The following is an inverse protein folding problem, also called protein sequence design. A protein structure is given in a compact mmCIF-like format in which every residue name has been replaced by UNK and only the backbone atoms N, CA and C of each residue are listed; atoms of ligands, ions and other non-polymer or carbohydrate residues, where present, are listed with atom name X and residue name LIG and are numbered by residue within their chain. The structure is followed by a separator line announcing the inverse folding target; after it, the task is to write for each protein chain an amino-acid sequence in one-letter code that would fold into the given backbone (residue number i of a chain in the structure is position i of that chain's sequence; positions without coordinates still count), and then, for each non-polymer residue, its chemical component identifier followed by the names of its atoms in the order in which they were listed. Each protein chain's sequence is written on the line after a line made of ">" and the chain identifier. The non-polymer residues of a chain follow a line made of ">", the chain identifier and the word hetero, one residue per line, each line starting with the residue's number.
data_IF_350604408008
#
_entry.id   IF_350604408008
#
_cell.length_a   1.000
_cell.length_b   1.000
_cell.length_c   1.000
_cell.angle_alpha   90.00
_cell.angle_beta   90.00
_cell.angle_gamma   90.00
#
_symmetry.space_group_name_H-M   'P 1'
#
loop_
_entity.id
_entity.type
_entity.pdbx_description
1 polymer ?
#
# COMPACT_ATOMS: atom_id res chain seq x y z
N UNK A 1 -18.32 67.81 28.23
CA UNK A 1 -17.70 67.84 26.70
C UNK A 1 -16.48 66.75 27.15
N UNK A 2 -16.04 65.69 25.88
CA UNK A 2 -15.66 64.72 26.57
C UNK A 2 -14.24 64.37 26.39
N UNK A 3 -13.55 62.76 26.76
CA UNK A 3 -12.21 62.45 27.04
C UNK A 3 -12.43 61.27 24.99
N UNK A 4 -12.52 62.16 24.21
CA UNK A 4 -11.75 61.79 23.00
C UNK A 4 -10.62 61.72 22.81
N UNK A 5 -9.84 60.83 21.72
CA UNK A 5 -8.32 60.63 21.45
C UNK A 5 -7.25 60.33 22.66
N UNK A 6 -7.24 59.15 23.14
CA UNK A 6 -5.69 58.58 23.23
C UNK A 6 -6.27 57.21 22.95
N UNK A 7 -6.44 57.03 21.52
CA UNK A 7 -6.01 56.28 20.74
C UNK A 7 -5.11 56.10 19.86
N UNK A 8 -4.11 56.56 19.80
CA UNK A 8 -2.51 56.40 18.84
C UNK A 8 -2.99 55.85 17.74
N UNK A 9 -2.22 56.23 16.50
CA UNK A 9 -2.40 55.22 15.69
C UNK A 9 -1.65 54.09 15.46
N UNK A 10 -0.44 54.10 16.56
CA UNK A 10 0.29 52.50 17.26
C UNK A 10 -0.64 51.57 18.03
N UNK A 11 -1.83 51.99 18.45
CA UNK A 11 -2.97 51.29 19.67
C UNK A 11 -4.07 50.91 18.65
N UNK A 12 -3.97 51.14 17.25
CA UNK A 12 -5.21 50.50 16.36
C UNK A 12 -4.59 49.59 15.47
N UNK A 13 -3.23 50.07 14.72
CA UNK A 13 -2.20 49.25 14.72
C UNK A 13 -1.86 47.41 15.38
N UNK A 14 -1.88 47.65 16.59
CA UNK A 14 -1.56 46.33 17.72
C UNK A 14 -3.06 46.07 17.59
N UNK A 15 -4.53 46.78 17.50
CA UNK A 15 -5.36 45.99 17.76
C UNK A 15 -5.78 45.36 16.69
N UNK A 16 -5.26 45.10 15.17
CA UNK A 16 -5.78 45.30 14.15
C UNK A 16 -5.32 43.76 13.64
N UNK A 17 -3.66 43.73 14.34
CA UNK A 17 -2.66 42.51 14.36
C UNK A 17 -3.20 41.82 15.35
N UNK A 18 -3.93 41.81 16.46
CA UNK A 18 -4.26 41.11 17.64
C UNK A 18 -5.37 40.45 16.88
N UNK A 19 -6.35 40.82 15.89
CA UNK A 19 -7.63 40.50 15.59
C UNK A 19 -6.95 39.53 14.70
N UNK A 20 -6.13 40.05 13.72
CA UNK A 20 -5.59 39.05 12.55
C UNK A 20 -5.05 37.83 12.83
N UNK A 21 -4.54 37.95 14.06
CA UNK A 21 -3.74 36.63 14.28
C UNK A 21 -4.53 35.49 15.18
N UNK A 22 -5.50 36.19 15.82
CA UNK A 22 -6.92 35.28 15.94
C UNK A 22 -7.79 34.85 15.05
N UNK A 23 -8.13 35.45 14.09
CA UNK A 23 -8.67 35.05 12.86
C UNK A 23 -7.84 34.09 12.06
N UNK A 24 -6.79 34.08 12.02
CA UNK A 24 -5.86 33.15 11.38
C UNK A 24 -5.19 31.58 12.53
N UNK A 25 -5.50 32.37 13.74
CA UNK A 25 -5.32 30.45 14.78
C UNK A 25 -7.35 30.20 14.38
N UNK A 26 -7.73 31.01 14.48
CA UNK A 26 -9.29 30.28 13.59
C UNK A 26 -9.17 29.70 12.83
N UNK A 27 -8.62 29.62 11.76
CA UNK A 27 -8.69 29.48 10.20
C UNK A 27 -7.96 28.23 10.78
N UNK A 28 -6.65 27.84 11.18
CA UNK A 28 -5.73 26.98 11.57
C UNK A 28 -6.65 25.74 12.14
N UNK A 29 -7.31 26.51 13.25
CA UNK A 29 -8.01 25.06 14.32
C UNK A 29 -9.08 24.41 12.87
N UNK A 30 -10.24 25.70 12.28
CA UNK A 30 -11.04 24.72 11.95
C UNK A 30 -9.97 23.84 10.87
N UNK A 31 -9.75 24.13 10.18
CA UNK A 31 -8.38 23.12 9.46
C UNK A 31 -8.21 22.13 10.11
N UNK A 32 -7.31 22.35 10.88
CA UNK A 32 -7.40 21.10 11.20
C UNK A 32 -8.34 20.12 12.29
N UNK A 33 -9.43 20.37 12.50
CA UNK A 33 -11.04 20.40 12.74
C UNK A 33 -11.29 19.01 11.80
N UNK A 34 -11.11 19.47 10.51
CA UNK A 34 -12.00 19.46 9.50
C UNK A 34 -11.07 18.19 8.64
N UNK A 35 -9.60 18.33 8.81
CA UNK A 35 -8.22 17.50 8.68
C UNK A 35 -8.83 15.94 9.49
N UNK A 36 -9.26 16.23 10.86
CA UNK A 36 -9.54 15.15 11.35
C UNK A 36 -10.81 14.06 11.29
N UNK A 37 -11.61 14.85 10.69
CA UNK A 37 -12.82 14.26 10.49
C UNK A 37 -12.72 13.42 9.19
N UNK A 38 -11.29 13.86 8.39
CA UNK A 38 -11.51 13.55 6.62
C UNK A 38 -10.73 12.40 7.16
N UNK A 39 -9.78 12.27 8.06
CA UNK A 39 -8.68 10.97 8.57
C UNK A 39 -9.88 9.76 9.18
N UNK A 40 -10.66 10.57 9.65
CA UNK A 40 -11.74 9.56 10.09
C UNK A 40 -12.75 8.68 9.04
N UNK A 41 -12.88 9.21 8.03
CA UNK A 41 -13.33 8.80 6.61
C UNK A 41 -12.35 7.73 6.10
N UNK A 42 -11.08 7.94 6.25
CA UNK A 42 -9.86 7.12 6.30
C UNK A 42 -10.09 5.64 6.72
N UNK A 43 -10.44 6.15 8.37
CA UNK A 43 -9.97 4.96 9.28
C UNK A 43 -11.53 4.18 9.30
N UNK A 44 -12.59 4.68 8.63
CA UNK A 44 -13.70 4.18 8.22
C UNK A 44 -13.58 3.18 6.89
N UNK A 45 -12.78 3.49 6.01
CA UNK A 45 -12.40 2.54 5.23
C UNK A 45 -11.63 1.61 5.48
N UNK A 46 -10.61 1.65 6.34
CA UNK A 46 -10.18 0.50 6.88
C UNK A 46 -11.39 -0.96 7.66
N UNK A 47 -11.71 0.05 8.41
CA UNK A 47 -12.61 -0.73 8.90
C UNK A 47 -14.02 -1.54 8.21
N UNK A 48 -13.79 -1.14 7.35
CA UNK A 48 -15.34 -1.54 6.20
C UNK A 48 -14.73 -2.30 5.59
N UNK A 49 -13.19 -2.44 5.00
CA UNK A 49 -12.47 -3.48 4.53
C UNK A 49 -12.34 -4.67 5.44
N UNK A 50 -11.98 -4.49 6.67
CA UNK A 50 -11.61 -5.62 7.34
C UNK A 50 -13.10 -6.35 7.66
N UNK A 51 -14.17 -5.76 8.09
CA UNK A 51 -15.39 -6.47 7.75
C UNK A 51 -15.71 -7.21 6.93
N UNK A 52 -15.48 -6.52 5.28
CA UNK A 52 -15.59 -7.42 4.74
C UNK A 52 -14.46 -8.24 4.15
N UNK A 53 -13.09 -8.42 4.77
CA UNK A 53 -12.54 -9.52 4.56
C UNK A 53 -12.64 -10.50 5.43
N UNK A 54 -12.94 -10.22 6.62
CA UNK A 54 -12.95 -10.92 8.22
C UNK A 54 -14.75 -11.66 8.35
N UNK A 55 -15.44 -11.27 8.07
CA UNK A 55 -16.69 -11.23 8.84
C UNK A 55 -17.06 -11.81 7.24
N UNK A 56 -17.10 -11.57 5.85
CA UNK A 56 -17.58 -11.73 4.97
C UNK A 56 -16.76 -12.71 3.83
N UNK A 57 -15.64 -13.17 4.21
CA UNK A 57 -14.47 -13.84 3.26
C UNK A 57 -14.57 -13.03 1.93
N UNK A 58 -14.46 -11.73 1.62
CA UNK A 58 -14.64 -11.33 0.20
C UNK A 58 -13.38 -10.27 0.26
N UNK A 59 -12.16 -10.36 0.62
CA UNK A 59 -11.17 -9.58 0.14
C UNK A 59 -11.09 -8.61 -1.17
N UNK A 60 -11.63 -9.06 -1.96
CA UNK A 60 -11.93 -8.12 -3.35
C UNK A 60 -12.71 -6.63 -2.82
N UNK A 61 -13.77 -7.27 -2.43
CA UNK A 61 -15.24 -6.34 -2.00
C UNK A 61 -14.64 -5.10 -0.95
N UNK A 62 -13.85 -5.92 -0.32
CA UNK A 62 -13.19 -5.26 1.23
C UNK A 62 -12.44 -4.24 0.41
N UNK A 63 -11.44 -4.54 0.01
CA UNK A 63 -10.60 -3.72 -0.52
C UNK A 63 -10.92 -2.37 -1.50
N UNK A 64 -12.43 -2.76 -2.55
CA UNK A 64 -12.35 -1.30 -3.20
C UNK A 64 -13.35 -0.84 -2.45
N UNK A 65 -14.47 -1.06 -1.59
CA UNK A 65 -15.17 -0.53 -0.41
C UNK A 65 -14.15 0.62 0.35
N UNK A 66 -13.14 -0.05 1.08
CA UNK A 66 -12.43 1.02 1.79
C UNK A 66 -11.32 1.70 0.68
N UNK A 67 -10.91 1.36 -0.59
CA UNK A 67 -10.21 2.30 -1.60
C UNK A 67 -11.04 3.75 -1.89
N UNK A 68 -12.68 3.57 -2.16
CA UNK A 68 -13.62 4.60 -2.19
C UNK A 68 -13.37 5.09 -0.99
N UNK A 69 -13.23 4.79 0.25
CA UNK A 69 -13.70 5.58 1.07
C UNK A 69 -11.87 6.57 0.95
N UNK A 70 -10.51 5.81 0.86
CA UNK A 70 -9.60 6.45 1.11
C UNK A 70 -9.52 7.41 -0.36
N UNK A 71 -10.49 7.25 -1.00
CA UNK A 71 -10.15 8.78 -2.72
C UNK A 71 -11.30 9.11 -1.79
N UNK A 72 -12.32 9.32 -1.37
CA UNK A 72 -12.86 10.39 -0.97
C UNK A 72 -12.11 11.48 0.09
N UNK A 73 -11.63 10.73 0.75
CA UNK A 73 -10.62 11.20 1.82
C UNK A 73 -9.63 12.01 1.41
N UNK A 74 -8.54 11.40 0.33
CA UNK A 74 -7.87 12.29 -0.45
C UNK A 74 -8.33 13.15 -1.13
N UNK A 75 -9.57 13.31 -2.00
CA UNK A 75 -9.88 14.31 -2.84
C UNK A 75 -10.75 15.41 -1.70
N UNK A 76 -11.25 14.94 -0.58
CA UNK A 76 -11.56 15.76 0.97
C UNK A 76 -11.09 16.79 1.31
N UNK A 77 -9.52 16.11 1.35
CA UNK A 77 -8.42 17.23 2.21
C UNK A 77 -7.80 17.81 0.88
N UNK A 78 -7.34 17.25 -0.23
CA UNK A 78 -6.98 18.40 -1.13
C UNK A 78 -7.93 19.50 -1.75
N UNK A 79 -8.92 19.31 -1.19
CA UNK A 79 -10.34 20.65 -1.46
C UNK A 79 -10.36 21.14 -0.26
N UNK A 80 -9.38 20.88 0.76
CA UNK A 80 -9.81 21.60 2.02
C UNK A 80 -8.51 22.02 2.41
N UNK A 81 -7.65 21.63 1.36
CA UNK A 81 -6.02 22.50 0.94
C UNK A 81 -6.03 23.49 -0.15
N UNK A 82 -6.74 23.47 -0.98
CA UNK A 82 -6.85 24.31 -1.87
C UNK A 82 -7.93 25.54 -1.34
N UNK A 83 -8.99 25.39 -0.82
CA UNK A 83 -9.95 25.97 0.30
C UNK A 83 -8.71 27.14 1.48
N UNK A 84 -8.40 26.46 2.00
CA UNK A 84 -7.79 27.40 3.06
C UNK A 84 -6.42 28.21 2.06
N UNK A 85 -5.81 28.00 1.36
CA UNK A 85 -4.49 28.66 0.86
C UNK A 85 -4.50 29.83 0.59
N UNK A 86 -5.90 30.45 -0.45
CA UNK A 86 -6.10 32.27 -0.50
C UNK A 86 -6.41 32.95 0.55
N UNK A 87 -6.76 32.74 1.45
CA UNK A 87 -7.28 33.27 2.83
C UNK A 87 -5.79 33.38 3.56
N UNK A 88 -4.69 33.26 3.53
CA UNK A 88 -3.35 33.27 4.07
C UNK A 88 -2.80 33.86 3.16
N UNK A 89 -2.59 34.36 2.21
CA UNK A 89 -2.14 35.06 1.16
C UNK A 89 -1.76 35.80 1.25
N UNK A 90 -2.77 36.86 2.11
CA UNK A 90 -2.88 38.25 2.19
C UNK A 90 -2.24 39.00 3.55
N UNK A 91 -1.33 38.39 3.86
CA UNK A 91 0.33 39.07 4.35
C UNK A 91 0.67 38.53 5.77
N UNK A 92 2.28 39.42 5.77
CA UNK A 92 3.20 38.90 6.27
C UNK A 92 3.95 37.62 6.77
N UNK A 93 2.78 36.98 7.74
CA UNK A 93 3.05 36.14 8.67
C UNK A 93 2.49 34.65 7.31
N UNK A 94 2.08 34.97 6.57
CA UNK A 94 1.52 34.05 5.48
C UNK A 94 2.45 32.71 4.83
N UNK A 95 3.77 33.04 5.29
CA UNK A 95 4.73 31.69 4.68
C UNK A 95 5.05 31.06 5.81
N UNK A 96 4.90 31.52 6.95
CA UNK A 96 5.03 30.28 8.35
C UNK A 96 3.73 29.29 8.45
N UNK A 97 2.86 29.98 8.24
CA UNK A 97 1.30 29.48 8.42
C UNK A 97 1.18 28.47 7.40
N UNK A 98 1.19 29.13 5.66
CA UNK A 98 1.37 28.32 5.14
C UNK A 98 2.31 26.78 5.12
N UNK A 99 3.53 26.97 6.01
CA UNK A 99 4.21 25.40 5.74
C UNK A 99 3.73 24.73 6.82
N UNK A 100 2.71 25.45 8.08
CA UNK A 100 2.26 24.26 8.73
C UNK A 100 1.24 23.87 8.54
N UNK A 101 0.06 24.63 6.94
CA UNK A 101 -0.49 24.02 6.47
C UNK A 101 -0.42 22.53 5.84
N UNK A 102 0.63 22.83 4.82
CA UNK A 102 1.36 22.15 3.61
C UNK A 102 2.07 20.69 4.94
N UNK A 103 2.37 20.92 5.68
CA UNK A 103 2.89 20.00 6.23
C UNK A 103 2.15 18.71 7.37
N UNK A 104 0.75 19.44 8.06
CA UNK A 104 -0.70 19.30 8.23
C UNK A 104 -1.09 17.99 6.92
N UNK A 105 -1.35 18.70 5.68
CA UNK A 105 -1.53 18.18 4.59
C UNK A 105 -0.95 16.88 4.23
N UNK A 106 0.19 16.78 4.23
CA UNK A 106 0.87 15.79 3.91
C UNK A 106 1.63 14.79 4.71
N UNK A 107 1.00 15.23 6.14
CA UNK A 107 0.73 13.85 7.11
C UNK A 107 -0.69 13.17 7.08
N UNK A 108 -1.44 13.83 6.51
CA UNK A 108 -2.84 13.47 6.56
C UNK A 108 -2.64 12.81 5.42
N UNK A 109 -2.55 13.13 3.96
CA UNK A 109 -1.94 12.51 2.78
C UNK A 109 -1.21 10.69 2.86
N UNK A 110 -0.51 10.99 3.94
CA UNK A 110 0.84 9.97 4.63
C UNK A 110 0.14 8.85 4.75
N UNK A 111 -0.98 9.27 5.42
CA UNK A 111 -1.43 8.64 6.82
C UNK A 111 -2.76 7.75 5.76
N UNK A 112 -3.37 8.65 4.89
CA UNK A 112 -4.24 8.21 4.06
C UNK A 112 -3.73 6.97 2.93
N UNK A 113 -2.03 7.10 2.55
CA UNK A 113 -1.69 6.45 1.82
C UNK A 113 -1.01 4.85 2.58
N UNK A 114 -0.72 5.34 4.00
CA UNK A 114 -0.76 4.01 4.17
C UNK A 114 -1.60 3.05 4.99
N UNK A 115 -3.00 3.42 4.91
CA UNK A 115 -4.02 3.09 4.95
C UNK A 115 -4.08 2.12 4.03
N UNK A 116 -4.24 3.04 3.03
CA UNK A 116 -4.57 2.20 1.49
C UNK A 116 -3.21 1.10 1.22
N UNK A 117 -1.93 1.64 1.75
CA UNK A 117 -1.10 0.14 1.29
C UNK A 117 -1.16 -0.74 2.70
N UNK A 118 -1.53 -0.36 3.65
CA UNK A 118 -2.26 -1.40 4.73
C UNK A 118 -3.48 -2.64 4.10
N UNK A 119 -3.95 -1.75 3.24
CA UNK A 119 -5.09 -2.72 2.57
C UNK A 119 -4.56 -3.61 1.51
N UNK A 120 -3.52 -2.98 0.88
CA UNK A 120 -3.09 -4.01 -0.84
C UNK A 120 -2.79 -5.05 -0.76
N UNK A 121 -2.39 -6.09 0.42
CA UNK A 121 -2.53 -7.49 0.47
C UNK A 121 -4.10 -7.97 0.01
N UNK A 122 -5.06 -7.32 0.13
CA UNK A 122 -6.06 -8.04 -0.24
C UNK A 122 -6.50 -7.93 -1.96
N UNK A 123 -5.80 -7.61 -2.17
CA UNK A 123 -5.96 -7.80 -4.06
C UNK A 123 -4.85 -8.55 -4.46
N UNK A 124 -3.39 -8.74 -4.06
CA UNK A 124 -2.30 -9.00 -4.35
C UNK A 124 -1.93 -10.78 -3.97
N UNK A 125 -2.73 -10.75 -2.70
CA UNK A 125 -2.53 -12.91 -1.95
C UNK A 125 -4.23 -12.76 -2.10
N UNK A 126 -4.75 -12.77 -3.34
CA UNK A 126 -6.14 -13.57 -3.44
C UNK A 126 -6.08 -15.35 -2.94
N UNK A 127 -4.87 -16.17 -3.19
CA UNK A 127 -5.17 -17.61 -3.49
C UNK A 127 -5.08 -18.13 -2.09
N UNK A 128 -5.19 -17.39 -0.51
CA UNK A 128 -5.57 -17.67 0.66
C UNK A 128 -7.39 -17.97 0.58
N UNK A 129 -7.91 -19.00 0.05
CA UNK A 129 -9.14 -19.39 0.21
C UNK A 129 -9.59 -19.08 1.87
N UNK A 130 -8.42 -18.95 2.93
CA UNK A 130 -8.81 -18.43 4.33
C UNK A 130 -7.98 -17.36 4.84
N UNK A 131 -7.66 -16.30 3.65
CA UNK A 131 -7.01 -15.52 4.28
C UNK A 131 -8.13 -14.57 5.12
N UNK A 132 -9.20 -14.73 4.74
CA UNK A 132 -10.65 -13.98 5.77
C UNK A 132 -10.05 -14.64 7.11
N UNK A 133 -9.67 -16.13 7.61
CA UNK A 133 -9.66 -17.13 8.69
C UNK A 133 -8.27 -16.43 9.26
N UNK A 134 -7.11 -16.62 8.58
CA UNK A 134 -5.76 -16.30 8.88
C UNK A 134 -5.33 -14.58 8.82
N UNK A 135 -5.77 -14.10 10.30
CA UNK A 135 -5.77 -12.49 10.81
C UNK A 135 -4.19 -12.46 10.42
N UNK A 136 -3.27 -13.02 10.83
CA UNK A 136 -1.74 -12.89 11.74
C UNK A 136 -0.85 -12.29 10.06
N UNK A 137 -0.57 -13.23 8.87
CA UNK A 137 -0.13 -12.99 7.79
C UNK A 137 -0.96 -12.00 7.13
N UNK A 138 -1.81 -11.39 6.86
CA UNK A 138 -2.85 -10.51 6.49
C UNK A 138 -2.29 -9.00 7.16
N UNK A 139 -1.93 -8.91 8.32
CA UNK A 139 -1.91 -8.15 9.07
C UNK A 139 -0.05 -7.62 9.17
N UNK A 140 0.86 -8.75 8.47
CA UNK A 140 1.97 -7.91 8.45
C UNK A 140 2.19 -7.78 7.26
N UNK A 141 1.59 -8.44 6.39
CA UNK A 141 1.81 -8.17 4.33
C UNK A 141 0.95 -6.65 4.56
N UNK A 142 0.00 -6.22 5.21
CA UNK A 142 -0.74 -5.00 5.72
C UNK A 142 0.47 -4.28 6.34
N UNK A 143 1.00 -4.17 7.41
CA UNK A 143 2.48 -3.49 7.83
C UNK A 143 3.17 -3.15 6.71
N UNK A 144 3.79 -3.99 6.17
CA UNK A 144 4.62 -3.73 5.41
C UNK A 144 4.47 -2.71 4.47
N UNK A 145 3.03 -3.06 3.40
CA UNK A 145 2.42 -2.53 2.36
C UNK A 145 2.31 -1.01 3.32
N UNK A 146 1.73 -0.78 4.44
CA UNK A 146 1.51 0.38 4.93
C UNK A 146 2.97 1.56 5.33
N UNK A 147 3.84 0.83 5.28
CA UNK A 147 5.56 0.87 5.75
C UNK A 147 6.32 1.60 3.96
N UNK A 148 5.73 0.65 3.08
CA UNK A 148 6.21 1.42 1.73
C UNK A 148 5.85 2.74 1.02
N UNK A 149 4.17 2.37 1.65
CA UNK A 149 3.65 3.69 1.35
C UNK A 149 3.62 4.67 2.08
N UNK A 150 3.80 5.07 2.97
CA UNK A 150 4.45 5.86 4.18
C UNK A 150 6.22 6.54 3.48
N UNK A 151 7.10 5.25 2.73
CA UNK A 151 8.19 5.90 2.15
C UNK A 151 8.14 5.86 0.86
N UNK A 152 7.19 5.66 0.72
CA UNK A 152 7.06 6.53 -1.08
C UNK A 152 6.26 7.72 -0.80
N UNK A 153 5.11 8.21 0.34
CA UNK A 153 4.87 9.56 0.56
C UNK A 153 5.74 10.40 0.98
N UNK A 154 7.37 9.89 1.81
CA UNK A 154 7.96 10.87 2.60
C UNK A 154 9.31 10.95 1.30
N UNK A 155 9.13 9.89 0.37
CA UNK A 155 9.98 10.45 -1.20
C UNK A 155 8.92 11.42 -2.06
N UNK A 156 7.94 11.16 -2.34
CA UNK A 156 6.68 12.59 -2.84
C UNK A 156 7.04 13.84 -2.30
N UNK A 157 6.74 13.45 -0.74
CA UNK A 157 6.64 14.90 -0.33
C UNK A 157 8.11 15.57 0.12
N UNK A 158 9.22 14.51 -0.24
CA UNK A 158 10.84 15.25 -0.50
C UNK A 158 10.73 16.08 -1.62
N UNK A 159 10.34 15.29 -3.26
CA UNK A 159 10.27 15.87 -4.39
C UNK A 159 9.18 17.29 -4.21
N UNK A 160 8.24 17.55 -4.12
CA UNK A 160 7.40 18.13 -3.68
C UNK A 160 7.86 19.59 -3.11
N UNK A 161 8.71 19.26 -1.86
CA UNK A 161 9.03 20.65 -1.24
C UNK A 161 10.33 20.76 -1.86
N UNK A 162 10.80 19.96 -2.27
CA UNK A 162 12.37 20.26 -3.08
C UNK A 162 11.16 21.70 -3.89
N UNK A 163 10.78 21.34 -4.45
CA UNK A 163 9.95 22.04 -6.17
C UNK A 163 9.50 23.31 -5.67
N UNK A 164 8.86 23.13 -4.68
CA UNK A 164 8.11 24.13 -3.92
C UNK A 164 9.26 25.55 -3.14
N UNK A 165 10.04 25.07 -2.60
CA UNK A 165 11.42 25.58 -2.43
C UNK A 165 12.20 26.49 -3.28
N UNK A 166 12.25 25.59 -4.61
CA UNK A 166 12.88 26.38 -5.94
C UNK A 166 11.68 27.42 -6.82
N UNK A 167 10.67 27.58 -6.16
CA UNK A 167 9.82 28.29 -7.08
C UNK A 167 9.78 29.26 -5.80
N UNK A 168 10.32 29.39 -4.62
CA UNK A 168 10.09 30.17 -4.28
C UNK A 168 8.81 30.52 -3.46
N UNK A 169 7.96 29.74 -3.23
CA UNK A 169 6.71 29.58 -2.79
C UNK A 169 6.59 28.97 -1.25
N UNK A 170 7.77 28.31 -0.57
CA UNK A 170 8.00 28.09 0.38
C UNK A 170 9.04 28.54 0.64
N UNK A 171 9.48 29.51 1.78
CA UNK A 171 11.38 29.55 2.49
C UNK A 171 11.15 28.61 4.01
N UNK A 172 11.56 28.08 4.33
CA UNK A 172 12.17 27.42 5.49
C UNK A 172 12.45 29.10 5.75
N UNK A 173 12.82 29.23 7.18
CA UNK A 173 13.30 30.17 8.10
C UNK A 173 14.71 30.85 7.13
N UNK A 174 14.94 32.04 7.48
CA UNK A 174 16.58 32.80 7.35
C UNK A 174 17.67 31.95 7.44
N UNK A 175 17.34 31.72 8.96
CA UNK A 175 19.09 30.79 10.07
C UNK A 175 18.86 29.12 9.59
N UNK A 176 17.82 28.74 8.48
CA UNK A 176 17.53 27.05 8.64
C UNK A 176 17.88 27.13 7.35
N UNK A 177 18.29 27.46 6.23
CA UNK A 177 18.03 27.40 4.47
C UNK A 177 19.09 26.70 4.33
N UNK A 178 20.72 26.73 4.43
CA UNK A 178 21.85 25.79 4.07
C UNK A 178 22.10 24.34 4.83
N UNK A 179 21.59 24.11 6.27
CA UNK A 179 21.48 23.26 6.74
C UNK A 179 20.12 22.47 6.57
N UNK A 180 19.22 22.48 6.01
CA UNK A 180 17.89 22.44 5.22
C UNK A 180 17.60 21.70 3.65
N UNK A 181 19.00 22.56 2.64
CA UNK A 181 19.87 22.67 1.49
C UNK A 181 20.42 21.12 1.75
N UNK A 182 21.24 21.20 2.81
CA UNK A 182 21.92 19.87 2.99
C UNK A 182 21.43 18.40 3.33
N UNK A 183 21.10 18.75 4.55
CA UNK A 183 19.93 17.67 4.64
C UNK A 183 19.05 17.11 3.87
N UNK A 184 18.79 17.82 2.91
CA UNK A 184 17.82 17.49 1.61
C UNK A 184 18.30 16.59 0.33
N UNK A 185 19.61 16.41 0.29
CA UNK A 185 19.83 15.76 -0.44
C UNK A 185 20.55 14.21 0.03
N UNK A 186 20.56 13.90 1.18
CA UNK A 186 20.71 12.95 2.06
C UNK A 186 19.66 12.30 2.44
N UNK A 187 18.34 12.90 2.71
CA UNK A 187 17.18 12.45 2.88
C UNK A 187 16.36 11.99 1.71
N UNK A 188 17.03 12.53 0.60
CA UNK A 188 16.66 12.16 -0.90
C UNK A 188 17.37 10.58 -1.26
N UNK A 189 18.61 10.24 -0.96
CA UNK A 189 18.95 9.29 -0.74
C UNK A 189 18.78 7.76 0.00
N UNK A 190 18.50 8.48 0.90
CA UNK A 190 18.35 7.20 2.22
C UNK A 190 16.23 7.22 2.02
N UNK A 191 15.55 7.80 1.60
CA UNK A 191 13.94 7.82 1.76
C UNK A 191 14.48 7.23 0.18
N UNK A 192 14.73 6.88 -1.07
CA UNK A 192 14.69 6.54 -1.86
C UNK A 192 15.51 5.03 -1.57
N UNK A 193 16.62 4.93 -1.45
CA UNK A 193 16.86 3.89 -1.06
C UNK A 193 16.20 2.58 -0.37
N UNK A 194 15.53 2.96 1.07
CA UNK A 194 14.58 2.45 1.72
C UNK A 194 13.41 2.49 0.96
N UNK A 195 12.60 2.75 0.22
CA UNK A 195 11.42 2.47 -1.01
C UNK A 195 11.87 1.79 -1.54
N UNK A 196 13.36 1.63 -2.12
CA UNK A 196 13.41 0.62 -3.14
C UNK A 196 14.12 -0.70 -2.54
N UNK A 197 14.56 -1.04 -1.08
CA UNK A 197 14.43 -1.96 -0.59
C UNK A 197 13.58 -2.32 -0.16
N UNK A 198 12.48 -1.54 0.56
CA UNK A 198 11.33 -2.56 1.19
C UNK A 198 10.55 -2.56 -0.10
N UNK A 199 10.29 -2.27 -1.40
CA UNK A 199 9.72 -2.50 -2.24
C UNK A 199 10.34 -4.02 -2.98
N UNK A 200 11.24 -4.02 -3.14
CA UNK A 200 12.40 -5.13 -3.17
C UNK A 200 11.70 -6.51 -2.72
N UNK A 201 11.97 -6.15 -1.03
CA UNK A 201 11.53 -7.35 0.05
C UNK A 201 10.02 -7.94 0.02
N UNK A 202 8.99 -6.39 -0.38
CA UNK A 202 7.47 -6.71 -0.28
C UNK A 202 7.62 -7.71 -1.75
N UNK A 203 8.11 -7.50 -2.97
CA UNK A 203 8.10 -8.18 -4.13
C UNK A 203 8.06 -9.31 -3.82
N UNK A 204 9.30 -9.71 -3.41
CA UNK A 204 9.95 -11.02 -3.08
C UNK A 204 9.21 -11.75 -2.03
N UNK A 205 8.74 -11.04 -0.85
CA UNK A 205 7.79 -11.76 -0.03
C UNK A 205 6.54 -12.27 -0.77
N UNK A 206 5.95 -11.54 -1.83
CA UNK A 206 4.96 -11.95 -2.51
C UNK A 206 4.92 -13.15 -3.34
N UNK A 207 6.50 -13.11 -4.20
CA UNK A 207 6.52 -13.88 -5.18
C UNK A 207 7.14 -15.71 -3.83
N UNK A 208 7.38 -15.52 -2.99
CA UNK A 208 7.47 -16.48 -2.38
C UNK A 208 5.93 -16.96 -1.15
N UNK A 209 5.08 -16.07 -1.44
CA UNK A 209 3.90 -16.57 -1.03
C UNK A 209 3.06 -16.73 -2.15
N UNK A 210 2.96 -16.56 -2.89
CA UNK A 210 1.83 -17.21 -4.27
C UNK A 210 2.42 -17.65 -5.44
N UNK A 211 3.48 -17.68 -6.06
CA UNK A 211 3.98 -17.47 -6.97
C UNK A 211 4.88 -19.16 -7.15
N UNK A 212 5.81 -19.14 -5.73
CA UNK A 212 6.76 -19.91 -5.71
C UNK A 212 6.27 -21.50 -5.72
N UNK A 213 4.93 -21.22 -4.68
CA UNK A 213 4.69 -22.85 -4.35
C UNK A 213 4.02 -23.45 -5.84
N UNK A 214 3.37 -22.84 -6.81
CA UNK A 214 3.29 -23.26 -7.96
C UNK A 214 4.29 -23.85 -8.53
N UNK A 215 5.27 -22.68 -9.17
CA UNK A 215 6.38 -23.50 -9.71
C UNK A 215 7.22 -24.61 -8.91
N UNK A 216 7.34 -24.75 -7.48
CA UNK A 216 8.11 -25.82 -7.08
C UNK A 216 6.91 -27.10 -7.28
N UNK A 217 5.83 -26.80 -7.38
CA UNK A 217 5.36 -28.07 -7.04
C UNK A 217 5.04 -28.83 -9.09
N UNK A 218 5.09 -27.47 -9.85
CA UNK A 218 5.17 -28.20 -10.96
C UNK A 218 6.69 -29.14 -11.48
N UNK A 219 7.34 -28.57 -10.76
CA UNK A 219 8.96 -29.39 -10.80
C UNK A 219 8.70 -31.09 -9.98
N UNK A 220 7.34 -31.69 -9.64
CA UNK A 220 7.26 -32.76 -9.01
C UNK A 220 5.93 -33.56 -9.40
N UNK A 221 5.06 -32.26 -10.32
CA UNK A 221 4.26 -33.00 -10.97
C UNK A 221 4.13 -34.07 -12.30
N UNK A 222 3.16 -34.70 -11.56
CA UNK A 222 3.02 -36.48 -12.55
C UNK A 222 2.72 -35.51 -14.19
N UNK A 223 3.77 -36.17 -15.03
CA UNK A 223 3.25 -36.11 -16.56
C UNK A 223 2.89 -37.38 -17.34
N UNK A 224 1.49 -36.91 -17.58
CA UNK A 224 0.74 -38.31 -18.08
C UNK A 224 1.60 -37.85 -20.32
N UNK A 225 1.83 -38.73 -20.41
CA UNK A 225 2.41 -39.15 -21.84
C UNK A 225 1.26 -39.40 -22.91
N UNK A 226 0.16 -40.16 -22.23
CA UNK A 226 -0.60 -40.73 -22.75
C UNK A 226 -2.10 -40.63 -22.30
N UNK A 227 -3.19 -40.40 -23.31
CA UNK A 227 -4.56 -40.21 -22.58
C UNK A 227 -5.32 -41.23 -21.51
N UNK A 228 -4.99 -42.60 -22.26
CA UNK A 228 -5.51 -43.48 -21.01
C UNK A 228 -5.54 -43.82 -19.83
N UNK A 229 -3.54 -43.46 -19.61
CA UNK A 229 -2.93 -43.48 -18.02
C UNK A 229 -3.52 -42.05 -17.60
N UNK A 230 -3.68 -41.06 -17.87
CA UNK A 230 -4.43 -40.08 -17.68
C UNK A 230 -5.92 -39.63 -17.23
N UNK A 231 -6.95 -40.50 -17.71
CA UNK A 231 -7.64 -40.55 -17.58
C UNK A 231 -8.64 -41.46 -16.78
N UNK A 232 -7.63 -42.98 -16.36
CA UNK A 232 -7.38 -44.01 -15.47
C UNK A 232 -7.20 -43.22 -14.15
N UNK A 233 -6.23 -42.30 -14.07
CA UNK A 233 -5.75 -41.83 -12.92
C UNK A 233 -6.98 -40.77 -12.47
N UNK A 234 -7.45 -39.97 -13.54
CA UNK A 234 -8.57 -38.70 -13.29
C UNK A 234 -9.91 -39.41 -12.73
N UNK A 235 -9.89 -40.86 -12.93
CA UNK A 235 -11.39 -41.41 -12.72
C UNK A 235 -11.61 -42.50 -11.79
N UNK A 236 -9.81 -42.45 -10.63
CA UNK A 236 -9.98 -43.00 -9.68
C UNK A 236 -10.66 -42.36 -8.24
N UNK A 237 -11.70 -42.92 -7.80
CA UNK A 237 -12.13 -42.51 -6.63
C UNK A 237 -11.72 -42.68 -5.87
N UNK A 238 -11.14 -41.34 -5.09
CA UNK A 238 -11.04 -40.49 -3.98
C UNK A 238 -11.45 -39.02 -3.18
N UNK A 239 -12.60 -39.07 -3.29
CA UNK A 239 -13.40 -38.09 -2.80
C UNK A 239 -13.42 -36.89 -3.71
N UNK A 240 -13.17 -36.61 -4.67
CA UNK A 240 -13.15 -35.73 -5.28
C UNK A 240 -14.54 -35.06 -6.49
N UNK A 241 -14.92 -33.63 -6.59
CA UNK A 241 -16.30 -34.00 -7.22
C UNK A 241 -16.62 -34.37 -8.30
N UNK A 242 -17.42 -35.24 -8.45
CA UNK A 242 -17.74 -36.03 -9.69
C UNK A 242 -18.28 -35.15 -11.01
N UNK A 243 -17.43 -34.67 -12.07
CA UNK A 243 -17.50 -33.77 -12.43
C UNK A 243 -16.63 -33.92 -13.92
N UNK A 244 -17.64 -34.09 -15.19
CA UNK A 244 -17.86 -34.24 -16.33
C UNK A 244 -16.51 -33.02 -16.93
N UNK A 245 -15.31 -33.40 -17.94
CA UNK A 245 -14.35 -32.34 -18.32
C UNK A 245 -13.81 -33.11 -19.35
N UNK A 246 -13.52 -31.66 -20.66
CA UNK A 246 -13.41 -32.48 -21.80
C UNK A 246 -11.93 -31.55 -21.93
N UNK A 247 -10.65 -31.99 -22.55
CA UNK A 247 -9.72 -30.97 -22.72
C UNK A 247 -9.64 -31.06 -24.49
N UNK A 248 -9.73 -29.32 -24.67
CA UNK A 248 -9.46 -28.72 -25.44
C UNK A 248 -8.27 -28.71 -26.80
N UNK A 249 -7.78 -29.15 -27.69
CA UNK A 249 -6.48 -28.70 -28.29
C UNK A 249 -6.72 -27.42 -28.97
N UNK A 250 -5.79 -26.67 -29.74
CA UNK A 250 -5.44 -25.55 -30.78
C UNK A 250 -6.74 -24.54 -30.77
N UNK A 251 -7.37 -25.38 -31.57
CA UNK A 251 -8.48 -25.30 -32.63
C UNK A 251 -10.40 -25.48 -31.80
N UNK A 252 -9.96 -25.85 -30.37
CA UNK A 252 -10.90 -26.13 -30.10
C UNK A 252 -11.74 -27.18 -29.91
N UNK A 253 -10.85 -28.16 -30.72
CA UNK A 253 -11.97 -29.47 -30.75
C UNK A 253 -11.23 -30.55 -29.53
N UNK A 254 -12.54 -30.95 -29.09
CA UNK A 254 -12.45 -31.99 -27.77
C UNK A 254 -11.52 -33.32 -27.90
N UNK A 255 -10.07 -33.53 -27.37
CA UNK A 255 -9.51 -34.48 -27.34
C UNK A 255 -9.42 -35.56 -26.80
N UNK A 256 -10.16 -35.17 -25.49
CA UNK A 256 -9.78 -36.05 -24.35
C UNK A 256 -10.70 -35.66 -23.39
N UNK A 257 -11.83 -36.50 -23.22
CA UNK A 257 -13.24 -36.04 -21.27
C UNK A 257 -12.90 -37.56 -20.97
N UNK A 258 -12.91 -36.87 -19.82
CA UNK A 258 -12.73 -37.77 -18.60
C UNK A 258 -13.48 -37.78 -17.25
N UNK A 259 -13.89 -37.76 -16.43
CA UNK A 259 -14.74 -37.99 -15.00
C UNK A 259 -13.98 -37.65 -14.00
N UNK A 260 -13.45 -35.67 -13.72
CA UNK A 260 -12.72 -35.59 -12.43
C UNK A 260 -13.28 -36.03 -11.55
N UNK A 261 -12.21 -37.33 -10.88
CA UNK A 261 -13.10 -37.87 -9.71
C UNK A 261 -12.17 -38.27 -8.30
N UNK A 262 -10.93 -37.86 -8.45
CA UNK A 262 -9.53 -38.02 -7.92
C UNK A 262 -9.36 -36.75 -7.32
N UNK A 263 -9.46 -37.01 -5.85
CA UNK A 263 -9.40 -35.53 -4.89
C UNK A 263 -7.90 -35.45 -4.65
N UNK A 264 -6.83 -36.08 -4.87
CA UNK A 264 -5.44 -35.54 -5.01
C UNK A 264 -5.30 -34.30 -5.90
N UNK A 265 -5.87 -34.42 -7.29
CA UNK A 265 -5.95 -33.54 -7.92
C UNK A 265 -6.17 -31.88 -7.18
N UNK A 266 -4.53 -31.01 -7.51
CA UNK A 266 -4.68 -29.76 -7.60
C UNK A 266 -4.92 -28.92 -8.91
N UNK A 267 -4.50 -29.11 -9.50
CA UNK A 267 -4.38 -28.27 -10.89
C UNK A 267 -3.91 -29.10 -11.90
N UNK A 268 -4.21 -29.11 -13.04
CA UNK A 268 -4.01 -29.77 -14.25
C UNK A 268 -3.63 -28.21 -15.26
N UNK A 269 -2.26 -29.05 -15.85
CA UNK A 269 -1.55 -27.81 -16.54
C UNK A 269 -0.88 -28.52 -18.30
N UNK A 270 -1.46 -27.87 -18.96
CA UNK A 270 -1.29 -28.51 -20.63
C UNK A 270 -1.31 -27.49 -21.47
N UNK A 271 0.19 -27.96 -22.61
CA UNK A 271 -0.18 -26.65 -23.72
C UNK A 271 -0.73 -27.38 -24.89
N UNK A 272 -1.71 -26.87 -25.68
CA UNK A 272 -2.31 -26.94 -26.54
C UNK A 272 -1.60 -27.38 -27.78
N UNK A 273 -1.84 -28.24 -28.77
CA UNK A 273 -1.15 -28.05 -29.88
C UNK A 273 -2.43 -28.60 -30.75
N UNK A 274 -2.23 -28.46 -32.32
CA UNK A 274 -2.83 -28.99 -33.44
C UNK A 274 -3.56 -30.30 -32.53
N UNK A 275 -4.25 -31.05 -32.67
CA UNK A 275 -5.04 -32.42 -32.32
C UNK A 275 -4.30 -33.12 -31.54
N UNK A 276 -3.20 -32.42 -30.27
CA UNK A 276 -2.71 -33.12 -28.82
C UNK A 276 -3.02 -31.89 -28.16
N UNK A 277 -2.81 -32.70 -26.35
CA UNK A 277 -2.82 -31.47 -25.47
C UNK A 277 -1.70 -32.46 -24.56
N UNK A 278 -1.30 -33.20 -24.90
CA UNK A 278 0.44 -34.24 -24.46
C UNK A 278 1.15 -33.33 -24.52
N UNK A 279 2.58 -33.26 -23.62
CA UNK A 279 1.98 -34.10 -22.16
C UNK A 279 1.63 -33.24 -21.24
N UNK A 280 0.29 -34.40 -20.98
CA UNK A 280 -0.71 -32.96 -19.66
C UNK A 280 0.12 -33.14 -18.36
N UNK A 281 0.42 -32.37 -17.78
CA UNK A 281 0.63 -32.11 -16.25
C UNK A 281 0.15 -32.10 -15.12
N UNK A 282 0.02 -32.94 -14.29
CA UNK A 282 -1.29 -33.17 -12.80
C UNK A 282 -0.16 -32.63 -11.92
N UNK A 283 -0.38 -31.12 -11.03
CA UNK A 283 -0.33 -30.72 -9.65
C UNK A 283 -0.72 -31.99 -8.62
N UNK A 284 -0.40 -32.70 -7.48
CA UNK A 284 -1.25 -33.17 -6.39
C UNK A 284 -1.03 -32.06 -5.26
N UNK A 285 -2.57 -32.57 -4.80
CA UNK A 285 -2.27 -31.56 -3.25
C UNK A 285 -0.68 -31.91 -2.50
N UNK A 286 -0.47 -33.19 -2.37
CA UNK A 286 0.88 -33.55 -1.69
C UNK A 286 2.03 -32.75 -2.35
N UNK A 287 2.45 -32.63 -3.27
CA UNK A 287 3.15 -31.67 -4.30
C UNK A 287 3.09 -30.32 -4.02
N UNK A 288 1.85 -29.90 -3.75
CA UNK A 288 1.60 -28.84 -3.63
C UNK A 288 1.74 -27.99 -2.31
N UNK A 289 1.67 -29.23 -1.37
CA UNK A 289 1.64 -29.10 0.35
C UNK A 289 3.10 -29.23 0.81
N UNK A 290 4.23 -30.05 0.32
CA UNK A 290 5.21 -29.98 0.06
C UNK A 290 6.35 -28.68 -0.08
N UNK A 291 5.64 -28.35 -1.06
CA UNK A 291 6.24 -26.87 -2.11
C UNK A 291 5.85 -25.23 -0.96
N UNK A 292 4.53 -25.90 -0.21
CA UNK A 292 4.06 -24.40 0.71
C UNK A 292 5.11 -24.90 1.84
N UNK A 293 5.18 -26.21 2.40
CA UNK A 293 6.02 -26.49 3.38
C UNK A 293 7.96 -26.35 3.04
N UNK A 294 7.98 -25.39 1.94
CA UNK A 294 9.47 -25.14 1.62
C UNK A 294 9.48 -23.30 1.55
N UNK A 295 8.14 -23.10 0.50
CA UNK A 295 7.82 -21.52 0.83
C UNK A 295 7.46 -20.64 1.72
N UNK A 296 6.53 -20.94 2.35
CA UNK A 296 6.20 -20.48 3.35
C UNK A 296 7.26 -19.76 4.37
N UNK A 297 7.63 -20.59 5.33
CA UNK A 297 8.91 -20.21 5.90
C UNK A 297 9.94 -19.15 5.70
N UNK A 298 9.97 -19.38 4.22
CA UNK A 298 10.92 -18.17 3.81
C UNK A 298 9.91 -17.12 3.60
N UNK A 299 9.25 -17.02 3.19
CA UNK A 299 7.99 -15.78 3.42
C UNK A 299 8.02 -15.17 4.42
N UNK A 300 7.98 -15.52 5.38
CA UNK A 300 7.61 -15.80 7.03
C UNK A 300 8.84 -14.75 7.28
N UNK A 301 10.17 -15.57 6.75
CA UNK A 301 11.65 -14.75 7.51
C UNK A 301 11.34 -13.26 6.54
N UNK A 302 11.02 -12.91 5.68
CA UNK A 302 10.76 -11.59 5.24
C UNK A 302 10.34 -10.74 6.07
N UNK A 303 9.35 -10.82 7.17
CA UNK A 303 8.82 -10.04 7.94
C UNK A 303 10.46 -9.53 8.99
N UNK A 304 10.80 -10.58 9.06
CA UNK A 304 12.27 -9.89 10.18
C UNK A 304 13.05 -9.19 9.25
N UNK A 305 12.63 -8.93 7.62
CA UNK A 305 13.62 -8.28 7.13
C UNK A 305 13.20 -6.39 6.94
N UNK A 306 11.80 -6.34 6.94
CA UNK A 306 11.56 -4.98 7.44
C UNK A 306 12.04 -4.10 8.35
N UNK A 307 11.97 -4.92 9.90
CA UNK A 307 12.71 -4.13 10.81
C UNK A 307 14.20 -3.70 10.42
N UNK A 308 14.61 -4.44 9.77
CA UNK A 308 16.56 -4.13 9.67
C UNK A 308 16.74 -3.20 9.06
N UNK A 309 15.85 -3.44 7.13
CA UNK A 309 15.24 -2.27 6.38
C UNK A 309 15.68 -0.92 7.36
N UNK A 310 14.50 -0.96 8.30
CA UNK A 310 14.54 0.50 8.66
C UNK A 310 15.63 0.71 9.54
N UNK A 311 15.98 -0.09 10.21
CA UNK A 311 17.69 -0.02 11.07
C UNK A 311 18.82 0.37 10.66
N UNK A 312 18.82 -0.38 9.45
CA UNK A 312 19.70 0.22 8.39
C UNK A 312 19.51 1.25 7.78
N UNK A 313 18.84 1.83 7.25
CA UNK A 313 18.38 3.14 6.54
C UNK A 313 18.39 4.00 8.07
N UNK A 314 18.41 4.01 9.18
CA UNK A 314 18.39 4.75 10.19
C UNK A 314 19.31 5.14 10.81
N UNK A 315 20.59 4.06 10.75
CA UNK A 315 22.00 4.29 11.00
C UNK A 315 23.05 4.60 9.54
N UNK A 316 22.41 4.54 8.29
CA UNK A 316 23.01 4.90 7.03
C UNK A 316 22.82 6.32 7.53
N UNK A 317 21.25 6.84 7.30
CA UNK A 317 21.20 8.26 7.97
C UNK A 317 22.24 9.10 9.05
N UNK A 318 21.94 8.44 10.36
CA UNK A 318 23.00 8.68 11.62
C UNK A 318 24.11 8.94 11.19
N UNK A 319 24.89 8.04 10.44
CA UNK A 319 26.27 7.95 9.88
C UNK A 319 26.60 9.26 9.16
N UNK A 320 25.57 9.08 7.88
CA UNK A 320 26.03 9.91 7.09
C UNK A 320 25.79 11.55 7.87
N UNK A 321 24.85 12.03 8.58
CA UNK A 321 24.25 12.76 9.60
C UNK A 321 26.33 13.67 10.41
N UNK A 322 26.38 12.44 10.99
CA UNK A 322 27.55 13.16 11.44
C UNK A 322 28.79 12.94 11.12
N UNK A 323 28.82 12.81 9.48
CA UNK A 323 29.38 13.08 8.60
C UNK A 323 30.04 14.60 8.05
N UNK A 324 28.79 15.60 8.25
CA UNK A 324 28.58 16.78 8.11
C UNK A 324 28.54 17.48 9.28
#
# INVERSE_FOLDING_TARGET
>A
RPPEERGGPEAVTQRGERERRRLIALSLSRFRARTYIVTGVAIAGLLAAMVCNLALSRAYIGFFAGAALYLAAAVAEAALLSAARPELEEGGEARRLGWELTTLAERAFAFIAALLGFTLPLILTPGGAHAGLNMLPWLGLGAAGALLALAIAAAACWLINGSLVKRGVCSPGEAEEPRYLRAHALRKNCALGLTAALALTLLVQVFLAEALPGLLARGDALVFEDYESFVAYMETPSGGPRTAEALEDANGFVVCSYLHMNGHVASISYTPRDGSVLPIRVITYDALDAANALAYPLAYLCFALYPLELLAAALLYRKKLRRV
#
